data_IF_804454347777
#
_entry.id   IF_804454347777
#
_cell.length_a   1.000
_cell.length_b   1.000
_cell.length_c   1.000
_cell.angle_alpha   90.00
_cell.angle_beta   90.00
_cell.angle_gamma   90.00
#
_symmetry.space_group_name_H-M   'P 1'
#
loop_
_entity.id
_entity.type
_entity.pdbx_description
1 polymer ?
#
# COMPACT_ATOMS: atom_id res chain seq x y z
N UNK A 1 9.21 26.30 -10.46
CA UNK A 1 8.47 26.15 -11.86
C UNK A 1 9.19 24.78 -12.37
N UNK A 2 9.17 23.38 -12.67
CA UNK A 2 9.07 22.49 -12.82
C UNK A 2 9.83 22.92 -14.27
N UNK A 3 10.71 22.25 -14.84
CA UNK A 3 10.85 21.97 -16.52
C UNK A 3 10.38 21.17 -17.16
N UNK A 4 9.36 21.65 -17.50
CA UNK A 4 8.30 20.36 -19.00
C UNK A 4 9.72 20.16 -19.60
N UNK A 5 9.28 18.61 -20.14
CA UNK A 5 9.84 17.72 -21.25
C UNK A 5 8.92 17.73 -22.63
N UNK A 6 9.97 17.46 -23.49
CA UNK A 6 9.03 17.13 -24.99
C UNK A 6 8.14 15.35 -24.55
N UNK A 7 6.73 15.82 -25.52
CA UNK A 7 6.51 14.12 -25.44
C UNK A 7 6.40 13.79 -26.96
N UNK A 8 7.12 12.01 -26.24
CA UNK A 8 7.33 11.00 -27.36
C UNK A 8 6.47 9.69 -27.09
N UNK A 9 6.08 9.30 -27.92
CA UNK A 9 5.25 8.35 -27.85
C UNK A 9 6.35 6.55 -28.69
N UNK A 10 5.79 5.67 -28.57
CA UNK A 10 6.17 4.61 -28.92
C UNK A 10 6.11 4.42 -30.43
N UNK A 11 6.88 3.94 -31.34
CA UNK A 11 6.03 3.81 -32.66
C UNK A 11 4.89 3.22 -32.76
N UNK A 12 4.73 2.09 -32.35
CA UNK A 12 3.25 0.84 -32.14
C UNK A 12 2.27 1.79 -31.74
N UNK A 13 2.36 2.73 -30.79
CA UNK A 13 1.07 3.74 -30.20
C UNK A 13 1.13 4.78 -31.43
N UNK A 14 2.34 5.22 -32.16
CA UNK A 14 1.91 6.02 -32.84
C UNK A 14 0.96 5.44 -34.62
N UNK A 15 1.18 4.27 -34.60
CA UNK A 15 0.89 3.30 -35.84
C UNK A 15 -0.93 2.85 -35.24
N UNK A 16 -1.14 2.59 -33.93
CA UNK A 16 -2.32 2.72 -33.84
C UNK A 16 -3.01 4.10 -33.91
N UNK A 17 -2.78 5.13 -33.67
CA UNK A 17 -3.57 6.38 -33.65
C UNK A 17 -3.72 6.89 -35.22
N UNK A 18 -2.81 6.67 -35.92
CA UNK A 18 -2.94 6.98 -37.74
C UNK A 18 -3.57 5.66 -38.06
N UNK A 19 -3.69 4.63 -37.69
CA UNK A 19 -4.99 3.70 -38.18
C UNK A 19 -5.89 4.29 -37.60
N UNK A 20 -6.17 4.85 -36.56
CA UNK A 20 -7.70 5.43 -35.72
C UNK A 20 -8.15 6.23 -36.99
N UNK A 21 -7.26 7.04 -37.17
CA UNK A 21 -7.60 8.28 -37.72
C UNK A 21 -8.03 7.98 -39.60
N UNK A 22 -6.74 7.41 -39.93
CA UNK A 22 -7.09 6.59 -41.30
C UNK A 22 -8.16 6.15 -41.21
N UNK A 23 -8.91 5.46 -40.60
CA UNK A 23 -9.97 4.67 -40.22
C UNK A 23 -11.29 5.80 -40.10
N UNK A 24 -11.25 7.33 -40.04
CA UNK A 24 -11.90 8.20 -40.13
C UNK A 24 -12.44 8.66 -38.50
N UNK A 25 -11.61 8.26 -37.36
CA UNK A 25 -12.07 8.40 -36.36
C UNK A 25 -10.73 9.44 -35.49
N UNK A 26 -11.22 10.01 -34.50
CA UNK A 26 -10.20 11.30 -33.72
C UNK A 26 -9.39 10.13 -32.48
N UNK A 27 -8.61 9.94 -32.29
CA UNK A 27 -7.34 8.94 -31.47
C UNK A 27 -6.34 10.02 -30.83
N UNK A 28 -6.73 9.96 -29.54
CA UNK A 28 -5.46 10.97 -28.81
C UNK A 28 -4.40 9.67 -27.70
N UNK A 29 -4.01 9.79 -27.19
CA UNK A 29 -3.06 9.31 -25.94
C UNK A 29 -3.32 9.97 -24.84
N UNK A 30 -3.75 9.68 -23.53
CA UNK A 30 -4.44 9.98 -22.47
C UNK A 30 -3.92 10.14 -21.39
N UNK A 31 -4.00 11.04 -20.17
CA UNK A 31 -4.26 10.49 -18.88
C UNK A 31 -2.41 10.36 -18.49
N UNK A 32 -2.20 9.43 -17.67
CA UNK A 32 -0.93 9.46 -16.85
C UNK A 32 0.08 9.24 -17.88
N UNK A 33 0.36 8.88 -18.84
CA UNK A 33 1.30 9.09 -19.90
C UNK A 33 1.40 10.39 -20.22
N UNK A 34 0.62 11.06 -20.56
CA UNK A 34 0.72 12.43 -20.77
C UNK A 34 1.82 13.46 -19.79
N UNK A 35 0.84 13.11 -18.64
CA UNK A 35 1.26 13.98 -17.72
C UNK A 35 3.10 13.65 -17.19
N UNK A 36 3.74 12.35 -17.27
CA UNK A 36 4.27 11.46 -16.76
C UNK A 36 5.66 12.20 -17.95
N UNK A 37 5.71 11.74 -19.43
CA UNK A 37 6.24 12.72 -20.20
C UNK A 37 6.68 13.80 -20.00
N UNK A 38 5.38 14.75 -19.64
CA UNK A 38 5.80 16.01 -19.39
C UNK A 38 6.82 16.47 -18.28
N UNK A 39 6.47 15.34 -17.27
CA UNK A 39 7.31 15.70 -16.09
C UNK A 39 8.59 14.90 -16.13
N UNK A 40 9.04 14.15 -17.48
CA UNK A 40 10.43 13.39 -17.49
C UNK A 40 10.60 11.98 -16.61
N UNK A 41 9.24 11.72 -16.65
CA UNK A 41 9.02 9.84 -15.63
C UNK A 41 9.21 8.89 -16.61
N UNK A 42 9.32 7.80 -16.24
CA UNK A 42 9.10 6.63 -17.91
C UNK A 42 7.16 6.58 -17.14
N UNK A 43 6.59 6.54 -18.11
CA UNK A 43 5.71 6.14 -17.95
C UNK A 43 5.61 4.71 -18.41
N UNK A 44 4.17 4.08 -17.48
CA UNK A 44 4.10 2.54 -16.95
C UNK A 44 3.03 2.48 -17.81
N UNK A 45 1.81 2.89 -18.12
CA UNK A 45 0.75 2.73 -18.65
C UNK A 45 0.41 3.54 -20.45
N UNK A 46 0.05 2.66 -21.00
CA UNK A 46 -0.08 3.54 -22.62
C UNK A 46 -1.28 3.58 -22.94
N UNK A 47 -2.30 4.58 -22.33
CA UNK A 47 -3.58 4.38 -22.65
C UNK A 47 -3.78 5.64 -24.17
N UNK A 48 -4.67 4.98 -25.08
CA UNK A 48 -5.55 5.82 -26.19
C UNK A 48 -6.77 5.68 -25.92
N UNK A 49 -7.53 6.99 -25.86
CA UNK A 49 -8.52 7.69 -25.95
C UNK A 49 -9.53 7.54 -27.72
N UNK A 50 -10.56 7.61 -28.00
CA UNK A 50 -10.58 7.71 -29.56
C UNK A 50 -12.14 7.80 -29.63
N UNK A 51 -12.78 8.46 -30.90
CA UNK A 51 -14.26 8.38 -31.05
C UNK A 51 -14.62 6.76 -31.60
N UNK A 52 -13.99 6.04 -31.73
CA UNK A 52 -14.16 4.94 -32.31
C UNK A 52 -15.46 3.96 -31.69
N UNK A 53 -16.19 3.11 -31.67
CA UNK A 53 -16.63 2.12 -30.50
C UNK A 53 -15.66 1.06 -30.50
N UNK A 54 -15.86 0.46 -29.62
CA UNK A 54 -14.93 -0.69 -29.72
C UNK A 54 -14.97 -1.52 -29.94
N UNK A 55 -16.22 -1.89 -30.78
CA UNK A 55 -16.61 -3.26 -31.67
C UNK A 55 -15.51 -2.68 -33.07
N UNK A 56 -15.28 -1.45 -33.30
CA UNK A 56 -15.00 -1.04 -34.52
C UNK A 56 -13.40 -0.80 -34.50
N UNK A 57 -12.80 -0.60 -33.05
CA UNK A 57 -11.45 -0.62 -32.41
C UNK A 57 -11.03 -3.03 -32.57
N UNK A 58 -11.51 -3.10 -32.32
CA UNK A 58 -11.63 -4.79 -32.16
C UNK A 58 -11.50 -5.35 -33.52
N UNK A 59 -12.31 -4.78 -34.76
CA UNK A 59 -12.67 -5.12 -35.53
C UNK A 59 -11.67 -4.65 -36.49
N UNK A 60 -10.91 -3.53 -36.38
CA UNK A 60 -10.09 -3.10 -37.54
C UNK A 60 -8.96 -3.68 -36.93
N UNK A 61 -8.25 -3.40 -35.79
CA UNK A 61 -6.86 -3.86 -35.47
C UNK A 61 -6.85 -5.30 -35.49
N UNK A 62 -8.11 -6.17 -35.50
CA UNK A 62 -7.94 -8.01 -35.54
C UNK A 62 -7.95 -7.92 -37.33
N UNK A 63 -8.26 -7.49 -38.06
CA UNK A 63 -7.99 -7.62 -39.54
C UNK A 63 -6.71 -7.08 -39.68
N UNK A 64 -5.67 -6.56 -39.32
CA UNK A 64 -4.49 -5.94 -39.27
C UNK A 64 -3.74 -7.09 -38.86
N UNK A 65 -4.12 -8.19 -37.85
CA UNK A 65 -3.30 -9.10 -37.55
C UNK A 65 -3.09 -9.20 -35.72
N UNK A 66 -3.28 -8.15 -35.17
CA UNK A 66 -3.05 -7.72 -34.34
C UNK A 66 -3.93 -8.90 -33.48
N UNK A 67 -3.40 -9.06 -31.77
CA UNK A 67 -4.40 -10.00 -30.84
C UNK A 67 -4.74 -9.04 -30.20
N UNK A 68 -6.38 -8.75 -30.04
CA UNK A 68 -7.20 -8.01 -29.20
C UNK A 68 -8.11 -8.44 -28.20
N UNK A 69 -7.79 -8.07 -26.73
CA UNK A 69 -8.30 -8.90 -25.80
C UNK A 69 -9.64 -8.00 -25.52
N UNK A 70 -10.63 -8.54 -25.20
CA UNK A 70 -12.10 -7.54 -24.76
C UNK A 70 -12.10 -7.40 -23.18
N UNK A 71 -11.19 -6.60 -22.63
CA UNK A 71 -10.69 -6.24 -21.01
C UNK A 71 -11.51 -5.24 -20.90
N UNK A 72 -12.67 -5.09 -21.54
CA UNK A 72 -13.31 -3.40 -20.70
C UNK A 72 -14.37 -3.30 -21.49
N UNK A 73 -15.64 -4.18 -22.12
CA UNK A 73 -16.33 -3.66 -23.33
C UNK A 73 -17.71 -2.92 -22.57
N UNK A 74 -17.95 -3.19 -21.41
CA UNK A 74 -19.17 -2.27 -21.04
C UNK A 74 -18.44 -1.28 -20.53
N UNK A 75 -17.52 -0.81 -20.72
CA UNK A 75 -16.84 0.75 -20.75
C UNK A 75 -16.53 1.09 -21.87
N UNK A 76 -16.32 0.50 -23.06
CA UNK A 76 -15.97 0.64 -24.36
C UNK A 76 -14.47 0.29 -24.24
N UNK A 77 -13.79 -0.40 -23.50
CA UNK A 77 -12.16 -0.28 -23.50
C UNK A 77 -11.92 -1.88 -24.44
N UNK A 78 -10.97 -1.80 -25.24
CA UNK A 78 -10.32 -3.07 -25.67
C UNK A 78 -8.75 -2.89 -25.40
N UNK A 79 -7.82 -4.04 -25.43
CA UNK A 79 -6.22 -4.18 -25.29
C UNK A 79 -6.14 -4.59 -26.05
N UNK A 80 -5.25 -3.85 -26.79
CA UNK A 80 -4.41 -4.21 -28.43
C UNK A 80 -3.07 -4.53 -28.04
N UNK A 81 -2.39 -5.58 -28.31
CA UNK A 81 -1.28 -6.34 -28.13
C UNK A 81 -0.39 -6.04 -29.49
N UNK A 82 0.83 -4.77 -29.39
CA UNK A 82 1.50 -4.65 -30.65
C UNK A 82 2.65 -5.72 -30.79
N UNK A 83 2.77 -6.19 -29.65
CA UNK A 83 4.70 -7.28 -29.23
C UNK A 83 5.17 -6.59 -28.94
N UNK A 84 5.18 -5.28 -29.00
CA UNK A 84 5.94 -4.51 -27.75
C UNK A 84 5.28 -3.71 -26.78
N UNK A 85 4.01 -3.61 -26.99
CA UNK A 85 3.43 -3.00 -25.62
C UNK A 85 1.42 -3.57 -25.22
N UNK A 86 1.00 -3.42 -24.49
CA UNK A 86 -0.38 -3.74 -24.30
C UNK A 86 -0.64 -2.38 -24.30
N UNK A 87 -1.46 -2.01 -25.48
CA UNK A 87 -2.04 -0.94 -25.68
C UNK A 87 -3.75 -0.62 -25.17
N UNK A 88 -3.95 -0.06 -23.67
CA UNK A 88 -5.55 -0.14 -23.77
C UNK A 88 -5.97 1.22 -24.31
N UNK A 89 -7.11 0.84 -25.30
CA UNK A 89 -7.99 1.88 -26.55
C UNK A 89 -9.12 1.87 -26.12
N UNK A 90 -9.64 2.92 -25.42
CA UNK A 90 -11.07 2.95 -25.22
C UNK A 90 -11.64 4.32 -25.69
N UNK A 91 -12.98 4.27 -26.03
CA UNK A 91 -13.89 4.89 -26.74
C UNK A 91 -14.14 6.17 -25.65
N UNK A 92 -14.37 7.18 -26.07
CA UNK A 92 -14.52 8.62 -26.04
C UNK A 92 -16.16 8.47 -25.01
N UNK A 93 -16.21 9.15 -23.66
CA UNK A 93 -17.39 9.25 -22.94
C UNK A 93 -17.53 9.77 -22.04
N UNK A 94 -18.50 9.85 -21.59
CA UNK A 94 -19.24 11.03 -20.48
C UNK A 94 -19.83 10.15 -19.31
N UNK A 95 -19.99 10.45 -17.98
CA UNK A 95 -20.26 10.28 -17.21
C UNK A 95 -21.69 10.91 -16.44
N UNK A 96 -23.23 10.59 -16.81
CA UNK A 96 -24.05 11.21 -16.53
C UNK A 96 -24.49 10.24 -15.18
N UNK A 97 -24.89 11.43 -14.31
CA UNK A 97 -25.80 11.24 -12.90
C UNK A 97 -26.65 9.53 -13.21
N UNK A 98 -26.85 9.18 -12.58
CA UNK A 98 -28.14 8.30 -12.43
C UNK A 98 -29.23 8.72 -11.85
N UNK A 99 -30.55 9.07 -11.69
CA UNK A 99 -31.83 9.95 -11.44
C UNK A 99 -32.40 8.23 -10.90
N UNK A 100 -31.89 8.05 -9.19
CA UNK A 100 -32.15 7.08 -8.38
C UNK A 100 -31.35 7.11 -7.12
N UNK A 101 -31.80 6.54 -5.87
CA UNK A 101 -31.73 6.43 -4.89
C UNK A 101 -30.15 7.77 -4.10
N UNK A 102 -31.44 8.73 -4.04
CA UNK A 102 -30.32 10.04 -3.13
C UNK A 102 -30.14 9.26 -1.55
N UNK A 103 -29.47 9.16 -0.95
CA UNK A 103 -28.74 8.70 0.29
C UNK A 103 -28.14 10.35 0.99
N UNK A 104 -29.58 11.00 1.31
CA UNK A 104 -28.82 11.98 1.68
C UNK A 104 -27.93 12.57 3.32
N UNK A 105 -27.34 12.91 3.19
CA UNK A 105 -26.61 13.08 4.16
C UNK A 105 -26.52 14.77 5.03
N UNK A 106 -26.01 14.86 5.71
CA UNK A 106 -25.82 16.26 6.29
C UNK A 106 -24.29 16.44 6.78
N UNK A 107 -23.85 17.48 5.80
CA UNK A 107 -22.08 18.01 6.44
C UNK A 107 -22.08 18.95 7.72
N UNK A 108 -21.41 18.73 8.18
CA UNK A 108 -21.15 19.60 9.08
C UNK A 108 -21.71 21.38 9.02
N UNK A 109 -22.31 21.83 8.25
CA UNK A 109 -23.04 23.16 7.55
C UNK A 109 -24.31 22.43 7.62
N UNK A 110 -25.02 22.11 8.24
CA UNK A 110 -26.07 21.23 7.77
C UNK A 110 -26.78 21.20 6.42
N UNK A 111 -26.25 20.94 5.79
CA UNK A 111 -27.11 20.82 3.95
C UNK A 111 -26.76 19.48 4.26
N UNK A 112 -28.45 19.03 3.17
CA UNK A 112 -28.85 18.17 3.25
C UNK A 112 -27.83 17.63 1.70
N UNK A 113 -26.83 16.33 1.67
CA UNK A 113 -26.10 15.78 0.61
C UNK A 113 -26.86 15.07 -0.12
N UNK A 114 -27.11 14.45 -1.27
CA UNK A 114 -27.75 13.76 -1.75
C UNK A 114 -26.44 12.48 -2.10
N UNK A 115 -26.32 11.46 -1.95
CA UNK A 115 -25.61 10.42 -2.53
C UNK A 115 -25.90 9.51 -3.37
N UNK A 116 -25.79 9.49 -4.32
CA UNK A 116 -25.85 8.30 -5.08
C UNK A 116 -25.15 6.96 -5.12
N UNK A 117 -25.97 5.54 -4.97
CA UNK A 117 -25.03 4.62 -5.34
C UNK A 117 -24.36 4.79 -6.59
N UNK A 118 -23.28 4.08 -6.59
CA UNK A 118 -21.88 4.35 -7.86
C UNK A 118 -22.62 3.33 -9.31
N UNK A 119 -23.69 4.16 -9.64
CA UNK A 119 -23.76 3.41 -11.11
C UNK A 119 -24.32 4.13 -12.11
N UNK A 120 -22.61 4.84 -12.19
CA UNK A 120 -23.08 5.87 -13.36
C UNK A 120 -23.08 5.14 -14.73
N UNK A 121 -24.38 5.72 -15.31
CA UNK A 121 -24.68 5.04 -16.78
C UNK A 121 -23.50 6.09 -17.90
N UNK A 122 -22.19 4.87 -18.27
CA UNK A 122 -21.43 6.07 -19.18
C UNK A 122 -21.69 6.41 -20.72
N UNK A 123 -22.06 7.46 -21.64
CA UNK A 123 -22.55 7.59 -22.74
C UNK A 123 -21.33 7.57 -23.24
N UNK A 124 -21.31 6.87 -24.41
CA UNK A 124 -19.96 7.55 -25.34
C UNK A 124 -20.55 8.67 -26.11
N UNK A 125 -19.43 9.75 -26.40
CA UNK A 125 -19.50 10.57 -26.95
C UNK A 125 -18.38 10.77 -28.30
N UNK A 126 -18.27 11.74 -29.30
CA UNK A 126 -17.24 12.14 -30.05
C UNK A 126 -16.68 12.87 -29.93
N UNK A 127 -16.86 13.78 -28.85
CA UNK A 127 -15.61 14.71 -28.07
C UNK A 127 -14.99 14.29 -27.47
N UNK A 128 -13.69 14.81 -27.45
CA UNK A 128 -12.21 14.15 -26.40
C UNK A 128 -12.70 15.37 -25.52
N UNK A 129 -12.49 16.67 -25.90
CA UNK A 129 -12.96 17.37 -24.28
C UNK A 129 -14.49 17.08 -23.49
N UNK A 130 -14.59 16.24 -23.70
CA UNK A 130 -16.12 15.79 -22.77
C UNK A 130 -15.03 14.65 -22.12
N UNK A 131 -14.80 14.12 -22.56
CA UNK A 131 -14.38 12.58 -22.18
C UNK A 131 -13.15 13.26 -20.98
N UNK A 132 -12.44 14.54 -21.25
CA UNK A 132 -11.35 15.10 -20.50
C UNK A 132 -12.17 15.49 -19.19
N UNK A 133 -12.97 15.94 -19.60
CA UNK A 133 -14.15 16.57 -18.11
C UNK A 133 -14.72 15.74 -17.16
N UNK A 134 -14.52 14.70 -17.91
CA UNK A 134 -15.13 13.62 -16.96
C UNK A 134 -13.76 12.79 -15.72
N UNK A 135 -12.58 13.70 -16.29
CA UNK A 135 -11.68 12.89 -15.47
C UNK A 135 -10.97 13.38 -14.07
N UNK A 136 -10.65 13.04 -13.21
CA UNK A 136 -10.11 13.37 -11.69
C UNK A 136 -9.77 14.84 -11.21
N UNK A 137 -8.61 14.78 -12.18
CA UNK A 137 -7.42 16.02 -12.07
C UNK A 137 -7.54 17.01 -13.28
N UNK A 138 -7.03 17.85 -13.36
CA UNK A 138 -6.26 18.90 -14.52
C UNK A 138 -5.05 17.98 -15.11
N UNK A 139 -4.23 17.90 -14.36
CA UNK A 139 -2.77 16.75 -14.92
C UNK A 139 -3.03 15.59 -15.74
N UNK A 140 -4.38 15.07 -15.30
CA UNK A 140 -4.53 14.18 -15.59
C UNK A 140 -5.61 13.85 -17.07
N UNK A 141 -6.39 14.84 -16.80
CA UNK A 141 -7.02 15.64 -18.07
C UNK A 141 -6.27 16.11 -19.10
N UNK A 142 -5.37 15.07 -19.68
CA UNK A 142 -4.73 15.94 -20.98
C UNK A 142 -4.34 15.05 -21.61
N UNK A 143 -4.65 15.25 -23.53
CA UNK A 143 -4.45 14.37 -24.50
C UNK A 143 -3.25 14.76 -25.35
N UNK A 144 -2.74 14.10 -26.06
CA UNK A 144 -1.37 14.26 -27.07
C UNK A 144 -1.84 13.11 -28.47
N UNK A 145 -1.90 14.03 -29.29
CA UNK A 145 -1.65 13.37 -30.49
C UNK A 145 -0.26 13.90 -31.22
N UNK A 146 0.39 13.05 -32.05
CA UNK A 146 2.00 13.33 -32.86
C UNK A 146 1.60 14.78 -33.91
N UNK A 147 0.48 14.86 -34.08
CA UNK A 147 -0.16 15.64 -34.95
C UNK A 147 -0.55 16.72 -35.02
N UNK A 148 -1.19 16.96 -33.76
CA UNK A 148 -1.67 17.78 -33.75
C UNK A 148 -0.92 18.64 -31.64
N UNK A 149 0.09 17.88 -31.66
CA UNK A 149 0.32 18.16 -30.14
C UNK A 149 -0.22 18.04 -28.83
N UNK A 150 -0.98 19.01 -27.77
CA UNK A 150 -0.76 18.48 -26.77
C UNK A 150 -2.37 19.41 -26.91
N UNK A 151 -3.29 18.49 -26.51
CA UNK A 151 -4.75 19.12 -25.74
C UNK A 151 -4.83 19.38 -24.09
N UNK A 152 -5.23 20.89 -23.74
CA UNK A 152 -5.38 21.16 -22.64
C UNK A 152 -6.13 21.84 -21.93
N UNK A 153 -7.28 21.65 -22.17
CA UNK A 153 -8.66 22.20 -22.15
C UNK A 153 -8.72 23.17 -20.56
N UNK A 154 -7.84 22.04 -19.64
CA UNK A 154 -8.02 22.52 -18.14
C UNK A 154 -6.91 23.34 -17.62
N UNK A 155 -5.67 23.08 -18.08
CA UNK A 155 -4.79 24.08 -17.76
C UNK A 155 -4.00 23.13 -16.93
N UNK A 156 -3.53 21.89 -17.39
CA UNK A 156 -3.41 20.54 -16.88
C UNK A 156 -1.53 20.95 -16.72
N UNK A 157 -0.91 20.94 -18.02
CA UNK A 157 0.36 21.70 -18.48
C UNK A 157 0.80 22.69 -17.46
N UNK A 158 -0.50 23.53 -16.43
CA UNK A 158 0.40 24.78 -16.05
C UNK A 158 0.30 24.17 -14.67
N UNK A 159 -0.71 23.03 -14.48
CA UNK A 159 -0.77 22.85 -12.68
C UNK A 159 0.25 21.50 -12.48
N UNK A 160 0.96 21.09 -13.79
CA UNK A 160 2.31 20.23 -13.98
C UNK A 160 3.42 20.77 -12.82
N UNK A 161 3.67 22.45 -13.85
CA UNK A 161 4.85 22.94 -14.38
C UNK A 161 4.91 23.89 -12.27
N UNK A 162 3.43 24.20 -11.91
CA UNK A 162 3.51 24.55 -10.57
C UNK A 162 3.06 23.54 -9.67
N UNK A 163 3.37 21.93 -9.70
CA UNK A 163 3.63 20.89 -8.97
C UNK A 163 2.48 21.63 -7.99
N UNK A 164 0.96 21.43 -8.76
CA UNK A 164 -0.73 21.38 -8.31
C UNK A 164 -0.82 20.20 -8.76
N UNK A 165 -2.08 19.88 -7.72
CA UNK A 165 -3.46 18.81 -8.12
C UNK A 165 -4.64 19.47 -7.81
N UNK A 166 -5.08 19.89 -8.93
CA UNK A 166 -6.66 20.41 -9.01
C UNK A 166 -8.11 19.74 -9.92
N UNK A 167 -8.86 19.37 -9.29
CA UNK A 167 -10.13 18.81 -9.62
C UNK A 167 -10.30 19.54 -11.13
N UNK A 168 -10.50 18.97 -12.08
CA UNK A 168 -11.23 19.23 -13.31
C UNK A 168 -12.39 19.88 -12.75
N UNK A 169 -12.88 21.07 -13.12
CA UNK A 169 -14.55 21.63 -12.90
C UNK A 169 -14.18 22.19 -11.58
N UNK A 170 -15.78 21.54 -11.28
CA UNK A 170 -15.94 21.63 -10.13
C UNK A 170 -15.51 20.90 -8.76
N UNK A 171 -14.81 20.96 -8.07
CA UNK A 171 -14.26 20.29 -7.13
C UNK A 171 -15.08 18.92 -6.37
N UNK A 172 -16.20 19.90 -6.08
CA UNK A 172 -17.80 18.95 -5.10
C UNK A 172 -18.37 18.20 -5.89
N UNK A 173 -18.61 18.26 -7.15
CA UNK A 173 -19.13 17.62 -8.02
C UNK A 173 -18.13 16.43 -8.39
N UNK A 174 -17.29 16.58 -8.66
CA UNK A 174 -16.17 15.29 -8.67
C UNK A 174 -16.03 14.72 -8.02
N UNK A 175 -15.57 14.86 -6.48
CA UNK A 175 -16.21 14.31 -5.73
C UNK A 175 -17.20 12.69 -5.29
N UNK A 176 -18.01 14.25 -5.82
CA UNK A 176 -19.70 13.45 -5.78
C UNK A 176 -19.77 11.88 -6.50
N UNK A 177 -19.60 12.25 -7.55
CA UNK A 177 -19.86 11.39 -9.18
C UNK A 177 -18.42 10.33 -8.52
N UNK A 178 -17.58 10.45 -8.12
CA UNK A 178 -16.58 9.23 -7.78
C UNK A 178 -15.86 9.45 -6.57
N UNK A 179 -16.33 9.64 -5.40
CA UNK A 179 -15.67 9.39 -3.82
C UNK A 179 -14.16 9.42 -4.01
N UNK A 180 -13.43 7.58 -4.41
CA UNK A 180 -12.39 7.36 -4.57
C UNK A 180 -11.17 8.70 -5.03
N UNK A 181 -11.67 9.72 -5.72
CA UNK A 181 -10.94 10.51 -6.20
C UNK A 181 -10.57 11.88 -5.22
N UNK A 182 -11.37 11.56 -3.76
CA UNK A 182 -10.68 12.33 -2.42
C UNK A 182 -9.24 11.55 -1.98
N UNK A 183 -9.39 10.11 -2.08
CA UNK A 183 -8.36 9.31 -1.87
C UNK A 183 -7.16 9.21 -2.81
N UNK A 184 -7.56 9.38 -3.84
CA UNK A 184 -6.52 9.57 -5.14
C UNK A 184 -5.88 11.05 -5.38
N UNK A 185 -6.49 12.34 -4.70
CA UNK A 185 -5.64 13.11 -4.36
C UNK A 185 -4.10 13.37 -3.68
N UNK A 186 -4.90 12.51 -2.46
CA UNK A 186 -4.22 12.19 -1.31
C UNK A 186 -2.92 11.36 -1.78
N UNK A 187 -3.45 10.14 -2.18
CA UNK A 187 -2.40 9.22 -3.26
C UNK A 187 -1.23 10.11 -4.09
N UNK A 188 -1.90 11.06 -4.81
CA UNK A 188 -1.23 11.71 -6.15
C UNK A 188 -0.58 12.82 -5.29
N UNK A 189 -0.62 13.57 -3.83
CA UNK A 189 0.20 14.50 -3.40
C UNK A 189 1.33 13.36 -2.61
N UNK A 190 1.10 12.28 -1.97
CA UNK A 190 2.00 10.97 -1.59
C UNK A 190 2.93 10.94 -3.00
N UNK A 191 2.76 10.54 -3.97
CA UNK A 191 3.55 10.13 -5.10
C UNK A 191 4.02 10.75 -5.70
N UNK A 192 3.15 12.60 -6.09
CA UNK A 192 4.47 12.75 -6.82
C UNK A 192 5.06 14.48 -6.08
N UNK A 193 4.57 14.43 -5.05
CA UNK A 193 4.91 15.28 -3.84
C UNK A 193 4.25 16.35 -4.44
N UNK A 194 3.18 16.84 -5.22
CA UNK A 194 2.51 18.18 -5.52
C UNK A 194 1.48 18.58 -4.64
N UNK A 195 1.83 20.02 -4.00
CA UNK A 195 0.41 20.65 -3.72
C UNK A 195 -0.95 20.03 -3.69
N UNK A 196 -1.91 19.78 -2.90
CA UNK A 196 -3.36 20.05 -3.60
C UNK A 196 -3.95 21.20 -3.37
N UNK A 197 -4.38 21.66 -4.52
CA UNK A 197 -4.74 23.17 -4.33
C UNK A 197 -5.89 23.27 -3.74
N UNK A 198 -6.31 24.50 -3.09
CA UNK A 198 -6.89 25.14 -1.67
C UNK A 198 -8.36 24.79 -1.67
N UNK A 199 -9.25 25.25 -2.83
CA UNK A 199 -10.65 24.58 -3.07
C UNK A 199 -10.93 23.63 -3.41
N UNK A 200 -9.82 22.05 -4.18
CA UNK A 200 -9.98 21.02 -3.96
C UNK A 200 -9.73 20.08 -3.23
N UNK A 201 -8.56 20.48 -1.72
CA UNK A 201 -8.31 19.99 -0.84
C UNK A 201 -9.84 20.28 0.02
N UNK A 202 -10.24 21.99 0.33
CA UNK A 202 -11.09 21.99 0.83
C UNK A 202 -12.67 21.12 0.96
N UNK A 203 -13.16 21.15 -0.47
CA UNK A 203 -14.27 20.14 -0.65
C UNK A 203 -14.09 18.71 -0.47
N UNK A 204 -12.71 18.18 -0.72
CA UNK A 204 -11.86 16.75 -0.90
C UNK A 204 -12.40 15.99 0.89
N UNK A 205 -12.17 17.53 1.90
CA UNK A 205 -12.07 16.96 2.99
C UNK A 205 -14.00 16.90 3.49
N UNK A 206 -14.32 17.93 3.50
CA UNK A 206 -15.69 18.23 3.71
C UNK A 206 -16.74 17.20 2.85
N UNK A 207 -16.37 16.38 1.57
CA UNK A 207 -16.58 15.14 0.80
C UNK A 207 -16.31 14.08 1.32
N UNK A 208 -15.37 13.56 2.25
CA UNK A 208 -14.26 12.77 3.02
C UNK A 208 -15.85 11.44 2.95
N UNK A 209 -16.50 11.87 4.28
CA UNK A 209 -17.68 11.04 4.95
C UNK A 209 -17.86 9.98 3.31
N UNK A 210 -17.97 10.51 1.97
CA UNK A 210 -19.01 10.16 0.80
C UNK A 210 -17.88 8.22 0.88
N UNK A 211 -16.51 8.11 1.41
CA UNK A 211 -15.89 7.33 1.19
C UNK A 211 -16.58 5.75 1.74
N UNK A 212 -17.55 6.66 3.37
CA UNK A 212 -17.87 5.01 3.67
C UNK A 212 -18.33 4.33 2.70
N UNK A 213 -19.07 4.69 1.30
CA UNK A 213 -19.86 4.28 0.49
C UNK A 213 -19.01 3.18 -0.72
N UNK A 214 -17.75 3.50 -1.25
CA UNK A 214 -17.05 3.54 -2.01
C UNK A 214 -16.66 2.08 -1.33
N UNK A 215 -16.24 1.15 -2.50
CA UNK A 215 -15.84 -0.61 -2.44
C UNK A 215 -14.68 -0.36 -1.44
N UNK A 216 -14.86 -1.14 -0.81
CA UNK A 216 -13.47 -1.44 0.25
C UNK A 216 -12.30 -1.60 -0.41
N UNK A 217 -12.28 -2.50 -1.03
CA UNK A 217 -10.70 -3.14 -2.01
C UNK A 217 -10.87 -1.98 -3.07
N UNK A 218 -11.38 -1.03 -3.48
CA UNK A 218 -11.09 0.14 -4.15
C UNK A 218 -10.53 1.26 -3.27
N UNK A 219 -10.61 1.18 -1.82
CA UNK A 219 -10.14 2.20 -1.21
C UNK A 219 -8.76 1.93 -0.46
N UNK A 220 -8.40 0.42 -0.15
CA UNK A 220 -7.52 0.11 -0.13
C UNK A 220 -6.60 -0.22 -1.20
N UNK A 221 -6.42 -0.26 -2.52
CA UNK A 221 -5.92 0.02 -3.65
C UNK A 221 -5.56 1.55 -3.99
N UNK A 222 -5.69 2.35 -3.35
CA UNK A 222 -5.80 3.75 -3.93
C UNK A 222 -4.97 3.92 -2.30
N UNK A 223 -5.26 3.63 -1.10
CA UNK A 223 -4.36 3.74 -0.02
C UNK A 223 -2.90 2.86 0.19
N UNK A 224 -3.04 1.80 -0.35
CA UNK A 224 -1.58 1.20 -0.41
C UNK A 224 -0.53 2.01 -1.20
N UNK A 225 -1.11 2.25 -2.17
CA UNK A 225 -0.56 2.86 -2.82
C UNK A 225 0.16 4.80 -2.61
N UNK A 226 -0.99 5.01 -1.91
CA UNK A 226 -0.71 6.37 -0.82
C UNK A 226 0.29 6.11 0.26
N UNK A 227 0.57 4.91 0.84
CA UNK A 227 1.67 4.41 1.80
C UNK A 227 3.06 4.24 0.66
N UNK A 228 3.07 4.08 0.05
CA UNK A 228 4.06 3.67 -0.84
C UNK A 228 4.41 4.85 -1.98
N UNK A 229 4.67 5.75 -1.52
CA UNK A 229 4.74 7.00 -2.06
C UNK A 229 6.02 7.69 -1.42
N UNK A 230 6.64 8.04 -2.56
CA UNK A 230 8.09 9.16 -1.86
C UNK A 230 7.85 10.15 -0.76
N UNK A 231 6.09 10.88 -0.46
CA UNK A 231 6.19 12.11 -0.28
C UNK A 231 4.71 11.54 0.63
N UNK A 232 4.97 10.33 1.08
CA UNK A 232 3.96 9.52 2.25
C UNK A 232 3.91 9.93 3.77
N UNK A 233 4.97 10.07 4.29
CA UNK A 233 5.20 10.71 5.19
C UNK A 233 3.82 12.53 5.43
N UNK A 234 4.23 13.09 4.14
CA UNK A 234 3.20 14.60 4.26
C UNK A 234 2.14 14.37 3.87
N UNK A 235 1.51 12.89 2.98
CA UNK A 235 0.34 12.79 2.70
C UNK A 235 -0.28 12.12 3.83
N UNK A 236 0.23 11.55 4.95
CA UNK A 236 -0.16 10.98 5.63
C UNK A 236 -0.80 12.11 6.81
N UNK A 237 0.06 13.68 7.29
CA UNK A 237 0.01 14.00 8.14
C UNK A 237 -1.03 14.60 7.53
N UNK A 238 -1.37 15.57 6.40
CA UNK A 238 -2.28 16.01 5.83
C UNK A 238 -3.65 15.76 5.45
N UNK A 239 -3.81 14.19 5.45
CA UNK A 239 -4.93 13.36 4.69
C UNK A 239 -5.45 12.61 5.57
N UNK A 240 -5.41 12.81 7.21
CA UNK A 240 -5.32 11.73 8.25
C UNK A 240 -6.84 11.63 8.56
N UNK A 241 -7.71 12.88 8.41
CA UNK A 241 -8.88 12.83 8.85
C UNK A 241 -9.98 12.64 7.64
N UNK A 242 -9.27 12.32 6.32
CA UNK A 242 -9.60 11.53 5.27
C UNK A 242 -9.59 9.89 5.60
N UNK A 243 -8.02 9.65 5.55
CA UNK A 243 -7.55 8.05 6.55
C UNK A 243 -8.64 7.54 7.64
N UNK A 244 -8.91 8.55 8.61
CA UNK A 244 -9.84 7.95 9.94
C UNK A 244 -11.39 7.65 9.06
N UNK A 245 -11.35 8.37 8.48
CA UNK A 245 -13.47 7.98 7.55
C UNK A 245 -13.43 6.14 7.56
N UNK A 246 -11.98 5.54 6.98
CA UNK A 246 -12.00 4.13 7.10
C UNK A 246 -10.89 3.56 7.55
N UNK A 247 -10.15 4.17 8.30
CA UNK A 247 -9.49 3.77 9.53
C UNK A 247 -9.44 4.62 10.62
N UNK A 248 -10.60 4.90 11.14
CA UNK A 248 -11.17 5.48 12.42
C UNK A 248 -10.08 5.50 13.79
N UNK A 249 -9.47 4.12 13.60
CA UNK A 249 -8.55 3.79 15.31
C UNK A 249 -6.98 4.51 14.70
N UNK A 250 -6.96 5.14 13.79
CA UNK A 250 -5.50 6.18 13.43
C UNK A 250 -6.28 7.54 14.08
N UNK A 251 -6.96 8.26 14.17
CA UNK A 251 -7.41 9.49 14.45
C UNK A 251 -6.95 9.91 15.73
N UNK A 252 -6.77 9.12 17.03
CA UNK A 252 -5.99 9.08 18.59
C UNK A 252 -5.17 9.73 18.52
N UNK A 253 -4.31 8.60 17.27
CA UNK A 253 -2.40 9.03 16.84
C UNK A 253 -2.43 10.60 17.16
N UNK A 254 -3.13 11.22 16.25
CA UNK A 254 -2.98 13.12 16.21
C UNK A 254 -3.14 13.55 17.25
N UNK A 255 -1.81 14.52 17.66
CA UNK A 255 -1.21 15.04 19.13
C UNK A 255 -0.90 13.88 20.71
N UNK A 256 -1.19 12.89 20.09
CA UNK A 256 -1.25 12.16 20.98
C UNK A 256 0.62 12.15 21.61
N UNK A 257 1.17 12.55 22.67
CA UNK A 257 2.37 13.34 22.97
C UNK A 257 2.69 12.01 23.79
N UNK A 258 3.97 11.78 23.23
CA UNK A 258 4.35 10.72 23.64
C UNK A 258 5.15 10.23 25.26
N UNK A 259 5.32 11.78 25.84
CA UNK A 259 5.69 12.02 26.73
C UNK A 259 7.27 11.27 27.34
N UNK A 260 8.36 10.86 26.45
CA UNK A 260 8.97 10.05 26.34
C UNK A 260 10.77 11.07 26.00
N UNK A 261 11.59 10.33 26.89
CA UNK A 261 12.70 10.99 25.89
C UNK A 261 13.51 10.66 24.33
N UNK A 262 12.21 9.36 24.10
CA UNK A 262 12.67 9.06 23.15
C UNK A 262 12.26 9.41 21.71
N UNK A 263 11.08 9.70 21.98
CA UNK A 263 9.92 10.60 21.06
C UNK A 263 9.93 12.24 21.05
N UNK A 264 10.46 12.59 19.77
CA UNK A 264 10.14 14.31 19.89
C UNK A 264 9.13 14.51 18.93
N UNK A 265 8.15 13.40 18.04
CA UNK A 265 6.85 13.43 17.50
C UNK A 265 5.76 12.67 18.34
N UNK A 266 4.63 13.05 17.87
CA UNK A 266 3.23 12.61 18.56
C UNK A 266 3.69 11.40 17.61
N UNK A 267 2.29 10.41 18.37
CA UNK A 267 1.97 8.87 17.67
C UNK A 267 1.36 9.28 16.26
N UNK A 268 1.39 9.68 15.99
CA UNK A 268 0.68 10.16 14.26
C UNK A 268 2.01 10.64 13.61
N UNK A 269 2.39 10.97 14.20
CA UNK A 269 4.17 11.81 13.38
C UNK A 269 5.35 11.75 12.79
N UNK A 270 5.43 10.12 14.29
CA UNK A 270 6.46 9.33 14.37
C UNK A 270 5.87 7.92 13.70
N UNK A 271 4.62 7.72 13.67
CA UNK A 271 4.00 6.52 12.31
C UNK A 271 4.52 7.01 11.19
N UNK A 272 4.39 8.72 10.71
CA UNK A 272 4.11 9.04 9.55
C UNK A 272 5.82 8.81 8.32
N UNK A 273 6.69 9.09 9.77
CA UNK A 273 8.03 9.04 9.75
C UNK A 273 7.94 7.88 9.07
N UNK A 274 8.54 6.90 10.29
CA UNK A 274 8.34 5.35 10.23
C UNK A 274 8.10 4.85 8.73
N UNK A 275 6.89 5.22 8.31
CA UNK A 275 6.60 4.79 6.97
C UNK A 275 7.02 5.37 5.67
N UNK A 276 7.79 7.10 6.11
CA UNK A 276 8.37 6.91 5.09
C UNK A 276 10.20 6.52 5.03
N UNK A 277 10.00 6.61 6.09
CA UNK A 277 11.75 5.36 6.03
C UNK A 277 11.45 3.80 6.11
N UNK A 278 10.39 3.29 5.70
CA UNK A 278 10.45 2.04 5.72
C UNK A 278 10.52 1.48 4.50
N UNK A 279 11.18 0.35 3.43
CA UNK A 279 10.67 -0.02 2.57
C UNK A 279 9.48 0.36 1.55
N UNK A 280 9.84 0.81 0.30
CA UNK A 280 8.60 0.74 -0.36
C UNK A 280 7.11 -0.76 -0.92
N UNK A 281 7.90 -1.39 0.01
CA UNK A 281 6.91 -2.47 -0.22
C UNK A 281 5.61 -2.70 0.51
N UNK A 282 4.66 -3.16 -0.19
CA UNK A 282 3.09 -2.89 0.31
C UNK A 282 2.83 -3.27 2.02
N UNK A 283 3.50 -4.47 2.11
CA UNK A 283 2.98 -5.15 3.37
C UNK A 283 3.59 -4.44 4.80
N UNK A 284 5.42 -3.90 4.24
CA UNK A 284 6.29 -3.23 5.26
C UNK A 284 5.14 -2.12 5.45
N UNK A 285 5.19 -1.16 4.35
CA UNK A 285 4.36 0.51 4.36
C UNK A 285 3.00 0.09 5.38
N UNK A 286 2.50 -0.93 5.35
CA UNK A 286 0.79 -1.41 5.98
C UNK A 286 1.37 -1.21 7.48
N UNK A 287 2.45 -2.42 7.68
CA UNK A 287 2.80 -2.49 8.90
C UNK A 287 3.55 -1.22 9.62
N UNK A 288 4.28 -0.25 8.84
CA UNK A 288 5.02 0.87 9.39
C UNK A 288 3.60 1.65 9.94
N UNK A 289 2.37 1.51 8.66
CA UNK A 289 1.00 2.52 9.17
C UNK A 289 0.52 1.67 10.89
N UNK A 290 0.78 0.80 10.90
CA UNK A 290 -0.31 0.47 12.16
C UNK A 290 0.67 -0.09 12.98
N UNK A 291 2.06 0.07 13.12
CA UNK A 291 2.68 -0.55 14.25
C UNK A 291 2.74 -0.03 15.52
N UNK A 292 2.25 1.01 15.42
CA UNK A 292 1.75 1.97 16.90
C UNK A 292 0.32 2.52 17.16
N UNK A 293 -0.26 1.81 16.28
CA UNK A 293 -1.77 2.10 16.18
C UNK A 293 -2.58 1.15 17.54
N UNK A 294 -1.83 0.61 18.11
CA UNK A 294 -2.37 0.61 19.73
C UNK A 294 -2.11 0.97 20.80
N UNK A 295 -1.03 1.83 20.71
CA UNK A 295 -1.06 2.99 21.53
C UNK A 295 -1.92 3.72 22.26
N UNK A 296 -2.53 4.37 21.29
CA UNK A 296 -3.86 5.46 22.38
C UNK A 296 -4.51 4.68 23.52
N UNK A 297 -5.18 3.15 22.97
CA UNK A 297 -5.61 2.33 23.77
C UNK A 297 -5.22 2.07 25.13
N UNK A 298 -3.65 2.29 25.23
CA UNK A 298 -3.23 1.61 26.19
C UNK A 298 -1.86 2.67 26.83
N UNK A 299 -2.08 3.80 26.84
CA UNK A 299 -1.18 5.05 27.02
C UNK A 299 -1.72 5.43 27.87
N UNK A 300 -0.56 5.31 28.82
CA UNK A 300 -0.91 5.93 30.43
C UNK A 300 0.58 7.08 30.57
N UNK A 301 0.34 7.75 31.85
CA UNK A 301 1.16 8.88 32.35
C UNK A 301 1.97 8.07 33.98
N UNK A 302 2.31 7.86 34.01
CA UNK A 302 2.92 7.77 35.63
C UNK A 302 3.52 9.15 36.54
N UNK A 303 3.28 8.83 37.83
CA UNK A 303 3.81 9.87 38.58
C UNK A 303 4.71 10.76 38.54
N UNK A 304 5.46 10.76 37.69
CA UNK A 304 6.98 11.13 37.12
C UNK A 304 6.60 12.22 35.38
N UNK A 305 5.48 12.10 35.27
CA UNK A 305 4.66 12.71 33.84
C UNK A 305 5.13 12.05 32.65
N UNK A 306 6.05 10.39 33.00
CA UNK A 306 6.26 10.21 31.93
C UNK A 306 4.95 8.89 31.14
N UNK A 307 5.36 9.26 29.67
CA UNK A 307 4.34 8.46 28.84
C UNK A 307 4.70 6.90 28.94
N UNK A 308 3.72 5.69 28.72
CA UNK A 308 4.02 4.31 28.93
C UNK A 308 2.59 3.77 28.12
N UNK A 309 3.34 2.79 27.32
CA UNK A 309 1.97 2.33 26.20
C UNK A 309 2.35 0.78 26.33
N UNK A 310 2.00 0.23 27.66
CA UNK A 310 2.83 -1.47 27.73
C UNK A 310 1.63 -2.07 26.74
N UNK A 311 2.21 -3.05 25.88
CA UNK A 311 1.30 -4.05 25.52
C UNK A 311 0.87 -3.23 24.26
N UNK A 312 1.15 -2.11 23.39
CA UNK A 312 0.82 -1.80 22.92
C UNK A 312 0.80 -2.31 21.31
N UNK A 313 1.61 -3.22 21.01
CA UNK A 313 2.20 -4.14 19.65
C UNK A 313 1.46 -4.64 19.80
N UNK A 314 0.55 -5.78 21.03
CA UNK A 314 -0.36 -7.08 21.08
C UNK A 314 -1.69 -6.52 20.51
N UNK A 315 -2.18 -5.23 21.34
CA UNK A 315 -3.22 -4.09 20.95
C UNK A 315 -3.37 -3.67 19.31
N UNK A 316 -1.89 -3.14 18.54
CA UNK A 316 -1.95 -2.98 17.68
C UNK A 316 -2.18 -3.87 16.64
N UNK A 317 -2.20 -5.45 17.12
CA UNK A 317 -1.90 -6.62 16.17
C UNK A 317 -3.72 -7.05 16.32
N UNK A 318 -3.95 -6.84 17.19
CA UNK A 318 -5.86 -7.03 17.21
C UNK A 318 -6.40 -5.93 16.41
N UNK A 319 -6.43 -4.72 16.27
CA UNK A 319 -6.02 -3.34 15.34
C UNK A 319 -6.00 -3.53 14.31
N UNK A 320 -5.05 -4.00 13.74
CA UNK A 320 -4.83 -4.66 12.54
C UNK A 320 -5.38 -5.17 12.00
N UNK A 321 -5.88 -6.10 12.52
CA UNK A 321 -6.66 -7.81 12.14
C UNK A 321 -7.43 -6.87 11.81
N UNK A 322 -8.67 -6.68 12.70
CA UNK A 322 -9.75 -5.81 11.74
C UNK A 322 -10.27 -4.59 10.84
N UNK A 323 -8.31 -4.01 10.65
CA UNK A 323 -8.03 -2.80 9.89
C UNK A 323 -8.09 -3.43 8.39
N UNK A 324 -7.43 -4.54 8.39
CA UNK A 324 -7.04 -5.30 6.89
C UNK A 324 -8.28 -6.46 6.50
N UNK A 325 -9.33 -6.79 7.63
CA UNK A 325 -10.66 -7.18 7.51
C UNK A 325 -11.42 -6.28 7.06
N UNK A 326 -11.18 -5.21 7.11
CA UNK A 326 -12.24 -3.92 7.04
C UNK A 326 -12.21 -3.92 5.21
N UNK A 327 -10.81 -3.48 5.16
CA UNK A 327 -10.08 -3.16 3.43
C UNK A 327 -10.01 -4.53 2.88
N UNK A 328 -10.63 -5.21 3.21
CA UNK A 328 -10.89 -7.04 2.30
C UNK A 328 -9.43 -7.14 1.85
N UNK A 329 -7.96 -6.67 2.36
CA UNK A 329 -6.80 -7.55 2.09
C UNK A 329 -6.70 -8.86 2.13
N UNK A 330 -5.82 -9.61 1.04
CA UNK A 330 -5.62 -10.96 1.03
C UNK A 330 -5.44 -11.31 2.69
N UNK A 331 -5.60 -12.71 3.08
CA UNK A 331 -5.64 -13.20 4.28
C UNK A 331 -4.01 -12.99 4.49
N UNK A 332 -3.13 -13.96 3.69
CA UNK A 332 -1.77 -13.76 3.64
C UNK A 332 -1.01 -12.62 4.05
N UNK A 333 -1.00 -11.50 3.21
CA UNK A 333 -0.95 -10.13 3.40
C UNK A 333 -1.34 -9.84 4.92
N UNK A 334 -3.16 -9.58 4.98
CA UNK A 334 -3.05 -9.40 6.52
C UNK A 334 -2.30 -10.57 7.45
N UNK A 335 -2.16 -11.39 7.74
CA UNK A 335 -1.34 -12.26 8.69
C UNK A 335 0.25 -11.88 8.80
N UNK A 336 0.44 -11.40 7.34
CA UNK A 336 1.83 -10.86 7.71
C UNK A 336 2.16 -9.88 8.29
N UNK A 337 1.18 -8.74 8.24
CA UNK A 337 1.01 -7.33 8.90
C UNK A 337 0.74 -7.28 10.11
N UNK A 338 -0.68 -8.16 10.33
CA UNK A 338 -0.46 -8.39 11.88
C UNK A 338 0.39 -8.92 12.68
N UNK A 339 1.36 -10.28 12.08
CA UNK A 339 2.15 -10.56 12.39
C UNK A 339 3.87 -9.86 12.89
N UNK A 340 4.16 -8.83 11.68
CA UNK A 340 5.03 -7.65 11.98
C UNK A 340 4.69 -6.70 12.92
N UNK A 341 3.25 -6.74 13.33
CA UNK A 341 2.67 -5.18 14.52
C UNK A 341 2.82 -6.02 15.71
N UNK A 342 2.68 -7.09 15.78
CA UNK A 342 2.43 -7.52 17.09
C UNK A 342 4.47 -8.25 17.20
N UNK A 343 5.30 -8.42 16.48
CA UNK A 343 6.89 -8.47 16.99
C UNK A 343 7.55 -7.40 17.00
N UNK A 344 7.20 -6.16 16.35
CA UNK A 344 7.89 -4.69 16.24
C UNK A 344 8.39 -4.38 17.49
N UNK A 345 8.07 -4.78 18.77
CA UNK A 345 8.52 -3.88 19.76
C UNK A 345 9.43 -5.36 20.65
N UNK A 346 9.44 -6.16 19.88
CA UNK A 346 10.34 -7.61 20.65
C UNK A 346 12.34 -6.89 20.80
N UNK A 347 12.15 -7.63 21.46
CA UNK A 347 13.72 -6.58 21.94
C UNK A 347 14.25 -8.21 21.23
N UNK A 348 15.34 -7.88 20.05
CA UNK A 348 16.37 -9.06 19.54
C UNK A 348 17.65 -8.26 19.57
N UNK A 349 18.57 -9.25 20.31
CA UNK A 349 19.78 -8.60 20.71
C UNK A 349 21.14 -9.58 19.74
N UNK A 350 21.83 -9.14 18.83
CA UNK A 350 22.64 -9.58 17.67
C UNK A 350 23.22 -10.98 18.32
N UNK A 351 23.25 -11.55 18.91
CA UNK A 351 23.34 -13.15 19.30
C UNK A 351 22.68 -14.09 18.45
N UNK A 352 23.59 -15.26 18.00
CA UNK A 352 22.94 -15.99 17.78
C UNK A 352 21.66 -16.74 18.12
N UNK A 353 21.88 -17.28 19.53
CA UNK A 353 20.69 -17.35 20.49
C UNK A 353 19.48 -16.41 20.33
N UNK A 354 19.53 -15.35 20.57
CA UNK A 354 18.43 -14.84 20.38
C UNK A 354 17.74 -14.41 18.87
N UNK A 355 18.49 -14.55 17.48
CA UNK A 355 18.20 -14.55 16.43
C UNK A 355 17.62 -15.59 16.28
N UNK A 356 17.85 -16.92 16.26
CA UNK A 356 17.02 -18.22 16.52
C UNK A 356 15.60 -18.71 17.47
N UNK A 357 15.72 -17.23 18.62
CA UNK A 357 14.43 -17.25 19.27
C UNK A 357 13.75 -16.48 18.21
N UNK A 358 13.84 -15.42 17.90
CA UNK A 358 12.80 -14.57 16.91
C UNK A 358 12.21 -15.53 15.94
N UNK A 359 13.60 -16.33 14.93
CA UNK A 359 12.95 -17.45 14.01
C UNK A 359 12.11 -18.40 14.42
N UNK A 360 12.21 -18.28 15.42
CA UNK A 360 11.31 -19.89 16.02
C UNK A 360 10.03 -19.39 16.26
N UNK A 361 9.75 -17.82 16.78
CA UNK A 361 8.76 -17.09 16.91
C UNK A 361 7.72 -16.72 15.89
N UNK A 362 8.42 -16.39 14.83
CA UNK A 362 7.91 -16.27 13.53
C UNK A 362 7.97 -17.99 12.69
N UNK A 363 7.80 -19.08 13.11
CA UNK A 363 7.70 -20.00 12.79
C UNK A 363 8.93 -20.73 11.53
N UNK A 364 10.16 -19.99 11.78
CA UNK A 364 11.33 -20.55 10.97
C UNK A 364 11.55 -19.56 9.70
N UNK A 365 10.81 -18.58 9.55
CA UNK A 365 10.27 -17.71 8.57
C UNK A 365 11.78 -16.67 8.40
N UNK A 366 12.49 -16.83 7.52
CA UNK A 366 13.26 -15.94 7.24
C UNK A 366 13.32 -14.67 6.45
N UNK A 367 12.43 -14.98 5.60
CA UNK A 367 12.12 -13.59 5.13
C UNK A 367 10.92 -12.55 6.01
N UNK A 368 10.02 -13.14 7.15
CA UNK A 368 9.39 -12.22 7.84
C UNK A 368 10.07 -12.13 8.61
N UNK A 369 11.21 -12.20 9.15
CA UNK A 369 12.61 -12.06 10.30
C UNK A 369 13.05 -10.67 9.33
N UNK A 370 13.49 -10.72 8.51
CA UNK A 370 14.31 -9.28 7.66
C UNK A 370 12.99 -8.37 7.61
N UNK A 371 12.28 -8.99 7.40
CA UNK A 371 11.17 -7.69 7.49
C UNK A 371 10.63 -7.12 8.35
N UNK A 372 10.76 -7.54 9.81
CA UNK A 372 10.95 -6.96 10.66
C UNK A 372 11.62 -6.33 11.56
N UNK A 373 12.59 -6.63 10.67
CA UNK A 373 14.40 -5.82 11.33
C UNK A 373 14.20 -4.86 10.46
N UNK A 374 13.61 -4.65 8.90
CA UNK A 374 13.63 -3.61 8.34
C UNK A 374 12.71 -2.77 9.06
N UNK A 375 11.47 -3.37 10.12
CA UNK A 375 10.27 -2.64 10.35
C UNK A 375 10.75 -1.66 11.38
N UNK A 376 11.91 -2.57 12.35
CA UNK A 376 12.75 -1.91 13.10
C UNK A 376 13.48 -1.02 13.36
N UNK A 377 14.42 -1.04 11.94
CA UNK A 377 15.03 0.07 11.58
C UNK A 377 14.48 1.65 11.24
N UNK A 378 13.33 1.20 10.45
CA UNK A 378 12.76 2.30 10.32
C UNK A 378 12.00 3.14 11.16
N UNK A 379 11.36 2.64 12.25
CA UNK A 379 11.24 2.87 13.77
C UNK A 379 11.81 3.68 14.58
N UNK A 380 13.03 2.80 14.76
CA UNK A 380 14.38 3.71 15.29
C UNK A 380 14.74 4.64 14.78
N UNK A 381 14.82 4.98 13.10
CA UNK A 381 15.44 6.07 12.82
C UNK A 381 14.05 7.23 12.90
N UNK A 382 12.68 6.81 13.34
CA UNK A 382 12.43 7.59 13.54
C UNK A 382 11.86 8.29 14.96
N UNK A 383 12.78 7.88 16.12
CA UNK A 383 12.94 8.64 16.91
C UNK A 383 13.98 9.62 17.22
N UNK A 384 14.36 10.01 17.96
CA UNK A 384 14.71 11.50 18.61
C UNK A 384 16.37 11.37 18.11
N UNK A 385 17.20 11.80 17.46
CA UNK A 385 18.75 11.63 16.85
C UNK A 385 19.58 10.93 18.15
N UNK A 386 19.61 10.99 19.41
CA UNK A 386 20.17 10.78 20.65
C UNK A 386 19.72 9.19 20.59
N UNK A 387 18.89 8.32 19.76
CA UNK A 387 18.19 7.56 20.53
C UNK A 387 18.07 6.17 18.96
N UNK A 388 18.45 6.67 17.72
CA UNK A 388 18.75 5.70 16.29
C UNK A 388 19.66 5.13 16.74
N UNK A 389 20.13 4.77 17.77
CA UNK A 389 21.28 3.74 17.87
C UNK A 389 20.47 2.16 17.73
N UNK A 390 19.35 1.88 18.01
CA UNK A 390 18.73 0.53 17.87
C UNK A 390 18.64 0.22 16.05
N UNK A 391 18.88 1.39 15.50
CA UNK A 391 18.77 1.22 13.57
C UNK A 391 19.94 0.34 13.76
N UNK A 392 21.54 0.21 13.98
CA UNK A 392 22.56 -0.10 13.94
C UNK A 392 22.00 -1.65 15.00
N UNK A 393 21.80 -1.68 16.16
CA UNK A 393 21.63 -2.79 16.50
C UNK A 393 20.41 -3.87 15.18
N UNK A 394 19.40 -3.53 14.39
CA UNK A 394 18.38 -3.71 13.63
C UNK A 394 19.42 -4.83 12.35
N UNK A 395 20.68 -3.49 12.10
CA UNK A 395 21.29 -4.31 11.05
C UNK A 395 22.62 -5.34 11.46
N UNK A 396 23.30 -5.18 12.75
CA UNK A 396 24.19 -6.24 13.27
C UNK A 396 23.08 -7.76 13.44
N UNK A 397 21.68 -7.63 14.33
CA UNK A 397 20.99 -8.96 14.26
C UNK A 397 20.90 -9.60 12.42
N UNK A 398 21.00 -8.60 11.86
CA UNK A 398 20.63 -8.93 10.05
C UNK A 398 22.28 -9.68 9.64
N UNK A 399 23.61 -9.38 10.29
CA UNK A 399 24.45 -10.23 10.08
C UNK A 399 24.64 -11.74 11.06
N UNK A 400 24.70 -11.21 11.86
CA UNK A 400 24.04 -12.45 12.79
C UNK A 400 23.42 -13.64 12.15
N UNK A 401 22.10 -13.55 11.78
CA UNK A 401 20.76 -13.90 11.21
C UNK A 401 21.86 -14.56 9.65
N UNK A 402 22.53 -13.67 9.39
CA UNK A 402 23.12 -14.89 7.90
C UNK A 402 24.20 -15.69 8.45
N UNK A 403 25.00 -15.30 9.58
CA UNK A 403 26.04 -16.35 9.78
C UNK A 403 24.86 -17.82 11.07
N UNK A 404 24.12 -16.96 11.45
CA UNK A 404 23.22 -18.44 12.03
C UNK A 404 22.35 -19.21 10.41
N UNK A 405 22.50 -18.75 9.08
CA UNK A 405 21.91 -19.44 8.28
C UNK A 405 22.92 -20.07 7.34
N UNK A 406 24.07 -20.02 7.73
CA UNK A 406 25.19 -20.24 6.72
C UNK A 406 25.65 -21.53 7.96
N UNK A 407 25.16 -21.79 8.63
CA UNK A 407 25.87 -22.51 9.83
C UNK A 407 24.70 -24.13 10.18
N UNK A 408 23.80 -24.20 8.97
CA UNK A 408 22.02 -24.62 8.97
C UNK A 408 22.26 -25.09 10.67
N UNK A 409 22.29 -23.94 11.45
CA UNK A 409 21.03 -23.75 12.77
C UNK A 409 19.90 -24.35 12.53
N UNK A 410 19.51 -25.49 13.50
CA UNK A 410 18.11 -25.65 14.11
C UNK A 410 17.23 -24.27 14.67
N UNK A 411 16.12 -24.35 14.02
CA UNK A 411 15.08 -23.17 14.32
C UNK A 411 13.65 -23.89 14.18
N UNK A 412 13.52 -24.38 14.19
CA UNK A 412 12.45 -25.45 14.34
C UNK A 412 12.74 -27.03 13.82
N UNK A 413 11.25 -27.84 14.88
CA UNK A 413 11.51 -29.30 15.35
C UNK A 413 11.65 -30.01 13.80
N UNK A 414 11.50 -29.73 13.21
CA UNK A 414 11.63 -30.56 11.46
C UNK A 414 13.19 -30.20 11.28
N UNK A 415 14.35 -29.14 12.17
CA UNK A 415 15.37 -29.57 11.80
C UNK A 415 16.18 -29.95 12.73
N UNK A 416 15.55 -30.83 14.09
CA UNK A 416 16.20 -31.34 14.87
C UNK A 416 16.89 -32.61 13.89
N UNK A 417 17.93 -33.32 14.79
CA UNK A 417 18.94 -34.77 13.93
C UNK A 417 17.94 -35.74 14.77
N UNK A 418 16.67 -35.06 15.51
CA UNK A 418 15.62 -36.52 15.86
C UNK A 418 14.34 -36.12 15.33
N UNK A 419 13.50 -37.09 15.23
CA UNK A 419 12.15 -37.37 15.37
C UNK A 419 11.08 -37.62 16.38
N UNK A 420 10.20 -37.78 15.97
CA UNK A 420 8.96 -38.57 16.78
C UNK A 420 9.21 -39.57 17.30
N UNK A 421 9.94 -40.04 16.35
CA UNK A 421 10.07 -42.04 16.47
C UNK A 421 11.29 -42.16 17.45
N UNK A 422 12.01 -41.33 16.99
CA UNK A 422 13.52 -41.54 18.16
C UNK A 422 12.98 -41.43 19.62
N UNK A 423 12.02 -39.75 19.72
CA UNK A 423 11.70 -39.67 21.09
C UNK A 423 10.74 -40.91 21.53
N UNK A 424 9.93 -41.93 20.74
CA UNK A 424 8.83 -43.03 20.88
C UNK A 424 10.08 -43.86 21.72
N UNK A 425 11.04 -44.58 20.47
CA UNK A 425 11.84 -45.28 21.19
C UNK A 425 12.72 -45.12 22.48
N UNK A 426 12.94 -43.91 23.33
CA UNK A 426 12.94 -44.01 24.21
C UNK A 426 12.20 -43.68 25.32
N UNK A 427 10.87 -44.12 25.47
CA UNK A 427 9.97 -44.87 26.13
C UNK A 427 9.15 -43.60 26.24
N UNK A 428 8.98 -42.13 26.19
CA UNK A 428 7.95 -41.44 25.66
C UNK A 428 6.91 -42.12 24.93
N UNK A 429 5.68 -42.03 25.70
CA UNK A 429 4.47 -42.05 25.67
C UNK A 429 3.84 -41.57 23.87
N UNK A 430 3.46 -42.24 22.90
CA UNK A 430 2.73 -41.50 21.45
C UNK A 430 1.84 -40.36 21.83
N UNK A 431 2.39 -39.76 21.30
CA UNK A 431 0.66 -37.83 21.41
C UNK A 431 1.42 -37.03 22.03
N UNK A 432 0.93 -35.86 22.58
CA UNK A 432 1.27 -34.26 22.87
C UNK A 432 2.69 -34.83 23.42
N UNK A 433 2.88 -35.75 24.54
CA UNK A 433 4.12 -35.98 25.17
C UNK A 433 5.25 -35.82 24.21
N UNK A 434 5.29 -36.24 22.96
CA UNK A 434 6.41 -36.64 21.77
C UNK A 434 6.75 -35.18 21.07
N UNK A 435 5.69 -34.01 20.89
CA UNK A 435 6.03 -32.84 20.54
C UNK A 435 6.54 -31.86 21.79
N UNK A 436 6.21 -32.18 23.31
CA UNK A 436 6.76 -31.18 23.97
C UNK A 436 8.42 -31.71 24.55
N UNK A 437 8.48 -33.41 23.62
CA UNK A 437 10.25 -33.62 24.45
C UNK A 437 10.78 -32.74 23.07
N UNK A 438 9.92 -32.93 21.75
CA UNK A 438 11.06 -32.11 20.51
C UNK A 438 11.52 -30.81 21.02
N UNK A 439 10.11 -29.98 21.24
CA UNK A 439 10.33 -28.51 21.89
C UNK A 439 11.32 -28.37 22.64
N UNK A 440 11.16 -29.47 23.78
CA UNK A 440 12.62 -28.92 25.00
C UNK A 440 13.86 -29.47 24.45
N UNK A 441 13.91 -30.18 23.42
CA UNK A 441 15.40 -30.57 22.67
C UNK A 441 15.70 -29.59 21.43
N UNK A 442 14.40 -29.41 21.06
CA UNK A 442 14.85 -27.56 20.41
C UNK A 442 15.31 -26.33 20.87
N UNK A 443 14.69 -26.35 22.29
CA UNK A 443 15.21 -25.11 23.13
C UNK A 443 16.59 -25.17 24.15
N UNK A 444 17.08 -27.10 24.08
CA UNK A 444 18.56 -26.38 24.34
C UNK A 444 19.00 -26.36 23.25
N UNK A 445 18.80 -26.37 21.84
CA UNK A 445 19.45 -26.57 20.46
C UNK A 445 19.90 -25.12 21.06
N UNK A 446 18.55 -24.24 20.42
CA UNK A 446 18.51 -22.64 20.75
C UNK A 446 19.79 -22.65 21.70
N UNK A 447 19.10 -22.63 22.82
CA UNK A 447 20.13 -21.85 23.99
C UNK A 447 21.85 -22.44 23.85
N UNK A 448 22.07 -23.19 23.14
CA UNK A 448 23.36 -24.00 22.93
C UNK A 448 23.89 -24.85 24.22
N UNK A 449 23.04 -25.06 24.94
CA UNK A 449 23.36 -26.25 25.67
C UNK A 449 23.49 -28.05 25.32
N UNK A 450 22.88 -28.18 24.00
CA UNK A 450 23.36 -29.36 23.27
C UNK A 450 23.54 -28.95 21.90
N UNK A 451 24.50 -29.69 21.13
CA UNK A 451 24.59 -29.86 19.77
C UNK A 451 23.33 -30.13 19.04
N UNK A 452 22.69 -29.80 17.74
CA UNK A 452 22.61 -30.78 17.09
C UNK A 452 22.66 -32.22 16.58
N UNK A 453 23.19 -32.75 16.97
CA UNK A 453 23.26 -34.01 16.78
C UNK A 453 22.50 -35.23 17.26
N UNK A 454 22.41 -36.50 16.60
CA UNK A 454 21.25 -37.60 16.84
C UNK A 454 21.81 -37.91 18.65
N UNK A 455 23.10 -38.29 18.49
CA UNK A 455 23.48 -38.69 20.00
C UNK A 455 23.56 -37.50 21.11
N UNK A 456 23.78 -36.39 21.04
CA UNK A 456 23.97 -35.16 21.98
C UNK A 456 22.07 -35.52 22.65
N UNK A 457 21.37 -34.92 21.47
CA UNK A 457 19.79 -35.14 21.89
C UNK A 457 18.84 -36.23 22.08
N UNK A 458 19.69 -37.74 21.60
CA UNK A 458 18.93 -38.57 22.49
C UNK A 458 19.83 -38.29 23.88
N UNK A 459 21.01 -37.94 24.03
CA UNK A 459 21.58 -38.19 26.10
C UNK A 459 20.97 -37.19 26.47
N UNK A 460 20.28 -36.08 25.94
CA UNK A 460 19.70 -34.95 26.77
C UNK A 460 18.02 -35.23 27.10
N UNK A 461 17.44 -36.14 26.22
CA UNK A 461 16.31 -36.87 26.63
C UNK A 461 16.37 -37.72 27.24
N UNK A 462 17.55 -38.51 27.63
CA UNK A 462 17.51 -39.59 28.35
C UNK A 462 17.38 -39.10 30.10
N UNK A 463 18.32 -37.97 30.25
CA UNK A 463 18.36 -36.72 31.33
C UNK A 463 17.38 -36.88 31.63
N UNK A 464 16.53 -35.99 30.95
CA UNK A 464 15.07 -35.79 31.29
C UNK A 464 13.88 -36.55 31.37
N UNK A 465 14.03 -37.80 30.99
CA UNK A 465 12.97 -38.79 31.47
C UNK A 465 13.37 -39.89 32.81
N UNK A 466 14.45 -39.61 32.91
CA UNK A 466 14.94 -40.04 33.96
C UNK A 466 14.72 -39.21 35.33
N UNK A 467 14.41 -38.51 35.22
CA UNK A 467 13.85 -37.04 36.70
C UNK A 467 12.65 -36.72 36.28
#
# INVERSE_FOLDING_TARGET
>A
MGKLHDITIPPDAASIVDALEAAGHEAWVTGSYVRDMLMGRIPHDLDISTSARWETIRDLFSSQGFKVYETGTDRGTVTVNTGAHLVEITTFRTEEPIEGTRIAFQNAEHRKLSVWEPSSRFRFTNSVEKDLLRRDFTMNALAFNPNCGILDPFGGVKDISNETIRAVGEPSERFWQDPLRILRAARFASQLGFDVESRTKEAALASAPLLKHAPAQRIEAEFARLLQGDHARQAIMDWIDVIGVFIPEALPMKGLDQRTKYHIYDVLEHTAYTVSLAPQQRVLRYAAFLHDIGKPEVFRIDEEGVGHSPGHAAAGAVISEQVCSRLKLREDEAAEICTLVGAHDDRISPTPRSVRKALRRLGGNVRMLRELLELKKADALAHAPEHQERAAIAEEVGLVLDDVLKKEAAFDIKDLAIDGTDVIARGVPAGPSVGAALEAALDAVIDELVNNTRDDLLAFLDDRIAH
#
